data_IF_656682453689
#
_entry.id   IF_656682453689
#
_cell.length_a   1.000
_cell.length_b   1.000
_cell.length_c   1.000
_cell.angle_alpha   90.00
_cell.angle_beta   90.00
_cell.angle_gamma   90.00
#
_symmetry.space_group_name_H-M   'P 1'
#
loop_
_entity.id
_entity.type
_entity.pdbx_description
1 polymer ?
#
# COMPACT_ATOMS: atom_id res chain seq x y z
N UNK A 1 10.65 13.46 2.37
CA UNK A 1 9.67 13.35 3.83
C UNK A 1 10.06 11.84 4.13
N UNK A 2 9.85 11.02 3.68
CA UNK A 2 10.05 9.48 4.55
C UNK A 2 11.31 8.87 4.17
N UNK A 3 12.64 9.77 3.91
CA UNK A 3 13.27 9.06 3.69
C UNK A 3 14.16 7.66 4.70
N UNK A 4 13.86 8.13 6.38
CA UNK A 4 14.21 6.79 7.07
C UNK A 4 13.46 5.50 6.44
N UNK A 5 11.64 5.73 6.23
CA UNK A 5 11.17 4.73 6.27
C UNK A 5 11.54 4.07 4.42
N UNK A 6 11.39 4.47 3.87
CA UNK A 6 12.09 4.03 2.50
C UNK A 6 13.44 3.21 2.61
N UNK A 7 14.33 3.98 3.52
CA UNK A 7 15.82 3.68 3.74
C UNK A 7 15.11 1.88 4.02
N UNK A 8 14.69 1.93 5.33
CA UNK A 8 14.24 0.65 5.67
C UNK A 8 13.79 -0.21 4.93
N UNK A 9 12.58 0.00 4.21
CA UNK A 9 12.08 -0.86 2.97
C UNK A 9 13.00 -0.97 2.46
N UNK A 10 13.72 -0.51 1.70
CA UNK A 10 14.64 -0.55 0.97
C UNK A 10 16.10 -1.70 1.72
N UNK A 11 16.63 -1.31 3.10
CA UNK A 11 17.11 -2.56 3.38
C UNK A 11 16.77 -3.78 3.53
N UNK A 12 15.22 -3.97 4.40
CA UNK A 12 14.47 -4.63 4.68
C UNK A 12 14.26 -5.64 3.32
N UNK A 13 14.51 -5.34 1.95
CA UNK A 13 14.15 -5.86 0.73
C UNK A 13 15.22 -6.71 0.26
N UNK A 14 16.80 -6.50 1.12
CA UNK A 14 17.59 -7.10 1.41
C UNK A 14 18.76 -7.04 0.19
N UNK A 15 19.10 -5.95 -0.79
CA UNK A 15 20.00 -5.72 -1.33
C UNK A 15 20.66 -4.61 -0.93
N UNK A 16 20.45 -3.69 0.09
CA UNK A 16 21.52 -2.94 0.17
C UNK A 16 21.28 -2.62 1.68
N UNK A 17 22.69 -2.85 2.49
CA UNK A 17 21.97 -3.18 4.30
C UNK A 17 22.01 -1.25 4.27
N UNK A 18 22.80 -0.08 3.80
CA UNK A 18 23.39 1.09 4.09
C UNK A 18 22.70 2.00 2.81
N UNK A 19 21.44 2.27 2.02
CA UNK A 19 21.13 2.46 0.73
C UNK A 19 21.62 3.99 0.56
N UNK A 20 22.50 4.51 -0.45
CA UNK A 20 22.62 5.78 -0.89
C UNK A 20 21.60 6.86 -0.56
N UNK A 21 21.83 7.59 0.26
CA UNK A 21 20.65 9.05 0.52
C UNK A 21 19.86 8.98 -1.89
N UNK A 22 20.99 9.44 -2.24
CA UNK A 22 20.27 9.83 -3.84
C UNK A 22 19.39 8.49 -4.47
N UNK A 23 19.63 7.31 -4.17
CA UNK A 23 18.84 6.65 -4.18
C UNK A 23 17.66 6.22 -3.45
N UNK A 24 17.25 6.74 -2.21
CA UNK A 24 16.26 6.58 -1.59
C UNK A 24 16.04 7.68 -1.65
N UNK A 25 16.01 9.13 -2.22
CA UNK A 25 15.12 10.05 -2.70
C UNK A 25 14.50 9.80 -3.90
N UNK A 26 15.53 8.99 -5.38
CA UNK A 26 14.70 8.99 -6.10
C UNK A 26 13.57 7.74 -5.95
N UNK A 27 13.64 6.63 -5.04
CA UNK A 27 12.85 5.71 -5.04
C UNK A 27 11.72 6.48 -4.33
N UNK A 28 11.71 7.21 -3.63
CA UNK A 28 10.55 8.07 -2.64
C UNK A 28 9.81 8.49 -3.71
N UNK A 29 10.93 9.14 -4.93
CA UNK A 29 10.07 10.44 -5.69
C UNK A 29 9.05 9.15 -6.71
N UNK A 30 9.76 8.23 -7.23
CA UNK A 30 8.91 6.80 -7.92
C UNK A 30 8.01 6.10 -7.36
N UNK A 31 7.71 6.18 -5.91
CA UNK A 31 6.73 5.50 -4.96
C UNK A 31 5.66 6.36 -5.15
N UNK A 32 6.14 7.76 -4.76
CA UNK A 32 5.18 9.11 -4.81
C UNK A 32 4.46 9.06 -6.16
N UNK A 33 4.67 9.21 -7.20
CA UNK A 33 4.51 8.99 -8.41
C UNK A 33 3.79 7.64 -8.75
N UNK A 34 4.04 6.65 -8.69
CA UNK A 34 3.04 5.26 -8.90
C UNK A 34 2.19 5.06 -7.60
N UNK A 35 1.92 6.04 -6.12
CA UNK A 35 1.30 6.01 -5.25
C UNK A 35 0.12 7.16 -6.12
N UNK A 36 0.43 8.06 -6.34
CA UNK A 36 -0.66 9.23 -7.11
C UNK A 36 -1.25 8.17 -8.32
N UNK A 37 -0.77 7.54 -9.65
CA UNK A 37 -1.22 7.08 -10.56
C UNK A 37 -2.19 5.66 -10.11
N UNK A 38 -2.19 4.90 -8.82
CA UNK A 38 -2.70 4.00 -8.44
C UNK A 38 -4.25 4.65 -7.43
N UNK A 39 -3.94 5.80 -7.31
CA UNK A 39 -5.21 6.47 -6.96
C UNK A 39 -6.09 7.10 -7.56
N UNK A 40 -5.76 7.65 -8.70
CA UNK A 40 -6.19 8.36 -9.73
C UNK A 40 -7.20 7.15 -10.91
N UNK A 41 -6.30 6.00 -10.86
CA UNK A 41 -7.04 4.92 -11.34
C UNK A 41 -8.21 4.63 -10.38
N UNK A 42 -8.01 4.12 -9.55
CA UNK A 42 -9.08 3.38 -8.48
C UNK A 42 -10.46 4.57 -8.44
N UNK A 43 -10.21 5.52 -8.18
CA UNK A 43 -10.98 7.11 -7.81
C UNK A 43 -11.61 6.98 -9.74
N UNK A 44 -11.34 6.75 -10.67
CA UNK A 44 -11.91 6.63 -11.93
C UNK A 44 -12.66 5.58 -12.25
N UNK A 45 -12.11 4.45 -11.45
CA UNK A 45 -12.89 3.46 -11.24
C UNK A 45 -14.20 3.66 -10.09
N UNK A 46 -14.08 3.88 -9.09
CA UNK A 46 -15.22 4.16 -8.30
C UNK A 46 -16.16 5.57 -9.01
N UNK A 47 -15.91 6.51 -9.96
CA UNK A 47 -16.32 7.31 -10.45
C UNK A 47 -17.29 6.40 -10.98
N UNK A 48 -17.03 5.51 -11.83
CA UNK A 48 -18.09 4.74 -12.93
C UNK A 48 -18.99 4.00 -12.50
N UNK A 49 -18.95 3.75 -11.06
CA UNK A 49 -19.15 2.42 -10.30
C UNK A 49 -20.92 3.18 -10.17
N UNK A 50 -21.30 4.48 -10.04
CA UNK A 50 -22.61 5.28 -9.81
C UNK A 50 -22.84 4.95 -8.44
N UNK A 51 -22.86 5.81 -7.64
CA UNK A 51 -23.19 6.55 -6.45
C UNK A 51 -22.69 6.09 -4.72
N UNK A 52 -21.00 6.11 -4.98
CA UNK A 52 -20.04 6.61 -4.54
C UNK A 52 -18.98 6.92 -4.99
N UNK A 53 -18.95 7.47 -5.06
CA UNK A 53 -17.32 8.51 -6.49
C UNK A 53 -16.07 8.21 -5.23
N UNK A 54 -16.12 7.43 -3.90
CA UNK A 54 -14.65 7.27 -3.50
C UNK A 54 -14.38 6.13 -3.91
N UNK A 55 -12.81 5.90 -3.89
CA UNK A 55 -12.64 4.57 -3.87
C UNK A 55 -12.44 3.64 -2.70
N UNK A 56 -13.30 2.35 -2.71
CA UNK A 56 -13.21 1.44 -2.06
C UNK A 56 -11.93 0.29 -2.06
N UNK A 57 -12.10 -0.91 -1.26
CA UNK A 57 -11.25 -2.05 -1.38
C UNK A 57 -11.25 -2.37 -2.70
N UNK A 58 -12.38 -2.75 -2.82
CA UNK A 58 -13.15 -3.10 -4.57
C UNK A 58 -12.36 -2.99 -5.26
N UNK A 59 -11.68 -1.43 -5.90
CA UNK A 59 -11.40 -0.34 -6.91
C UNK A 59 -9.80 -0.85 -6.97
N UNK A 60 -8.96 -1.08 -5.61
CA UNK A 60 -7.78 -1.69 -6.04
C UNK A 60 -7.68 -2.76 -6.39
N UNK A 61 -8.46 -4.29 -5.34
CA UNK A 61 -8.50 -5.51 -6.21
C UNK A 61 -8.60 -5.59 -7.56
N UNK A 62 -9.34 -4.53 -7.85
CA UNK A 62 -9.78 -4.60 -9.56
C UNK A 62 -8.40 -3.98 -10.58
N UNK A 63 -7.98 -2.93 -10.03
CA UNK A 63 -6.48 -2.63 -10.66
C UNK A 63 -5.40 -3.88 -10.55
N UNK A 64 -5.47 -4.37 -9.08
CA UNK A 64 -4.61 -4.97 -9.30
C UNK A 64 -4.57 -6.83 -9.36
N UNK A 65 -5.54 -6.86 -9.91
CA UNK A 65 -6.80 -8.03 -10.93
C UNK A 65 -5.30 -9.63 -11.62
N UNK A 66 -4.95 -8.74 -12.11
CA UNK A 66 -3.53 -9.42 -12.91
C UNK A 66 -2.59 -9.92 -12.00
N UNK A 67 -2.27 -9.96 -10.61
CA UNK A 67 -1.52 -10.08 -9.30
C UNK A 67 -2.40 -11.40 -8.59
N UNK A 68 -3.17 -12.33 -8.99
CA UNK A 68 -3.99 -13.09 -7.79
C UNK A 68 -3.20 -13.22 -6.22
N UNK A 69 -1.74 -13.62 -6.39
CA UNK A 69 -1.01 -13.92 -5.40
C UNK A 69 -0.71 -12.78 -4.28
N UNK A 70 -0.58 -11.22 -5.12
CA UNK A 70 -0.23 -9.96 -4.79
C UNK A 70 -1.69 -9.50 -3.75
N UNK A 71 -2.95 -9.73 -4.21
CA UNK A 71 -4.25 -9.86 -3.94
C UNK A 71 -4.66 -10.67 -2.80
N UNK A 72 -4.08 -11.79 -3.10
CA UNK A 72 -4.27 -12.40 -1.28
C UNK A 72 -3.83 -12.30 -0.37
N UNK A 73 -2.24 -11.58 -0.64
CA UNK A 73 -1.45 -11.15 0.31
C UNK A 73 -2.32 -9.87 1.46
N UNK A 74 -2.52 -8.97 0.69
CA UNK A 74 -3.25 -8.24 0.93
C UNK A 74 -4.42 -8.14 1.75
N UNK A 75 -5.24 -9.41 1.04
CA UNK A 75 -6.49 -9.45 1.50
C UNK A 75 -6.27 -10.28 2.95
N UNK A 76 -5.34 -11.26 3.02
CA UNK A 76 -4.60 -11.57 4.51
C UNK A 76 -3.90 -10.57 5.31
N UNK A 77 -2.98 -9.79 4.92
CA UNK A 77 -2.80 -8.70 5.92
C UNK A 77 -3.76 -7.83 6.41
N UNK A 78 -4.46 -7.49 5.17
CA UNK A 78 -5.62 -6.39 6.30
C UNK A 78 -6.70 -7.43 7.33
N UNK A 79 -7.22 -8.51 7.12
CA UNK A 79 -7.39 -9.41 7.74
C UNK A 79 -6.74 -9.58 9.28
N UNK A 80 -5.19 -9.69 9.11
CA UNK A 80 -4.65 -10.00 10.62
C UNK A 80 -4.67 -8.82 11.05
N UNK A 81 -4.42 -7.59 10.65
CA UNK A 81 -4.44 -6.35 11.24
C UNK A 81 -5.43 -6.03 11.92
N UNK A 82 -6.92 -6.01 11.17
CA UNK A 82 -7.91 -6.17 12.14
C UNK A 82 -8.26 -7.42 13.04
N UNK A 83 -8.00 -8.53 13.07
CA UNK A 83 -7.69 -9.44 14.35
C UNK A 83 -6.80 -8.64 15.26
N UNK A 84 -5.38 -7.96 15.13
CA UNK A 84 -4.40 -7.66 16.20
C UNK A 84 -5.28 -6.51 16.70
N UNK A 85 -6.06 -5.55 15.89
CA UNK A 85 -6.61 -4.38 16.75
C UNK A 85 -7.59 -4.79 17.75
N UNK A 86 -8.28 -5.77 17.09
CA UNK A 86 -9.42 -6.67 18.03
C UNK A 86 -8.77 -6.96 19.40
N UNK A 87 -7.53 -7.70 19.18
CA UNK A 87 -6.98 -8.22 20.39
C UNK A 87 -6.76 -6.89 21.22
N UNK A 88 -6.14 -5.91 20.47
CA UNK A 88 -5.62 -4.81 21.39
C UNK A 88 -6.59 -4.28 22.19
N UNK A 89 -7.76 -3.99 21.62
CA UNK A 89 -8.54 -3.12 22.36
C UNK A 89 -9.32 -4.08 22.99
N UNK A 90 -9.34 -5.37 23.18
CA UNK A 90 -9.63 -6.74 24.70
C UNK A 90 -8.57 -5.57 25.78
N UNK A 91 -7.61 -6.16 25.47
CA UNK A 91 -6.64 -6.15 26.26
C UNK A 91 -6.39 -4.72 27.32
N UNK A 92 -7.13 -3.40 26.65
CA UNK A 92 -6.67 -2.13 27.07
C UNK A 92 -8.02 -1.86 27.20
N UNK A 93 -9.34 -2.47 28.15
CA UNK A 93 -10.12 -2.24 29.18
C UNK A 93 -10.04 -3.25 30.11
#
# INVERSE_FOLDING_TARGET
VFHSEISDIMRGFGDCERPLKESVELVEKIVYQQLRGILMDATEGAVKRKGKPAPTQIDFELLMRKHPVKINRMKKHIKDTKLLKKILDMHAG
#
